data_IF_760581383500
#
_entry.id   IF_760581383500
#
_cell.length_a   1.000
_cell.length_b   1.000
_cell.length_c   1.000
_cell.angle_alpha   90.00
_cell.angle_beta   90.00
_cell.angle_gamma   90.00
#
_symmetry.space_group_name_H-M   'P 1'
#
loop_
_entity.id
_entity.type
_entity.pdbx_description
1 polymer ?
#
# COMPACT_ATOMS: atom_id res chain seq x y z
N UNK A 1 7.97 19.66 -2.71
CA UNK A 1 8.03 18.93 -2.00
C UNK A 1 6.98 19.29 -0.49
N UNK A 2 6.30 17.82 -0.80
CA UNK A 2 5.67 18.12 0.87
C UNK A 2 6.39 17.85 1.66
N UNK A 3 6.17 19.10 2.68
CA UNK A 3 6.56 19.07 4.29
C UNK A 3 6.02 17.60 4.91
N UNK A 4 6.54 16.82 4.78
CA UNK A 4 6.14 15.47 5.56
C UNK A 4 6.84 15.19 6.86
N UNK A 5 6.04 14.41 7.62
CA UNK A 5 6.79 14.08 8.84
C UNK A 5 8.33 12.72 8.49
N UNK A 6 9.51 12.83 8.94
CA UNK A 6 10.37 11.71 8.77
C UNK A 6 11.50 11.35 9.77
N UNK A 7 11.73 10.09 9.43
CA UNK A 7 12.73 9.37 10.73
C UNK A 7 13.83 8.76 9.67
N UNK A 8 15.02 9.35 10.01
CA UNK A 8 16.39 9.07 9.33
C UNK A 8 16.52 7.32 9.98
N UNK A 9 16.72 6.32 9.24
CA UNK A 9 17.15 5.28 9.45
C UNK A 9 19.07 4.84 8.60
N UNK A 10 20.16 5.08 9.57
CA UNK A 10 20.58 4.93 9.06
C UNK A 10 21.65 3.70 8.77
N UNK A 11 22.06 3.01 7.45
CA UNK A 11 22.82 1.61 7.48
C UNK A 11 21.75 0.34 7.83
N UNK A 12 20.52 0.65 7.03
CA UNK A 12 19.93 -0.21 7.41
C UNK A 12 20.34 -1.51 6.29
N UNK A 13 20.28 -2.70 6.84
CA UNK A 13 19.83 -3.78 5.79
C UNK A 13 19.31 -4.64 5.55
N UNK A 14 18.87 -5.08 4.12
CA UNK A 14 17.52 -5.89 3.98
C UNK A 14 17.94 -7.43 4.21
N UNK A 15 17.05 -7.88 4.38
CA UNK A 15 17.04 -9.55 4.01
C UNK A 15 18.18 -10.28 3.13
N UNK A 16 18.67 -9.48 1.71
CA UNK A 16 18.84 -9.57 0.94
C UNK A 16 20.43 -9.58 1.25
N UNK A 17 20.76 -8.59 2.07
CA UNK A 17 22.52 -7.90 2.11
C UNK A 17 22.63 -6.79 1.59
N UNK A 18 21.62 -6.15 1.04
CA UNK A 18 21.71 -4.79 0.42
C UNK A 18 21.39 -3.95 1.27
N UNK A 19 22.67 -2.70 1.34
CA UNK A 19 22.56 -1.82 3.13
C UNK A 19 22.65 -0.45 1.97
N UNK A 20 21.41 0.27 2.73
CA UNK A 20 21.19 1.65 2.33
C UNK A 20 20.54 2.32 3.81
N UNK A 21 20.87 4.07 3.55
CA UNK A 21 19.50 4.91 4.38
C UNK A 21 18.50 4.85 3.46
N UNK A 22 17.31 5.20 4.79
CA UNK A 22 16.28 4.82 4.70
C UNK A 22 15.82 6.37 5.15
N UNK A 23 15.05 7.23 4.59
CA UNK A 23 13.85 8.22 4.94
C UNK A 23 12.65 7.88 5.08
N UNK A 24 11.62 7.18 5.98
CA UNK A 24 10.60 6.89 6.57
C UNK A 24 9.73 8.04 6.61
N UNK A 25 8.97 8.47 5.42
CA UNK A 25 8.31 9.53 5.58
C UNK A 25 6.96 8.96 6.57
N UNK A 26 6.31 10.15 7.21
CA UNK A 26 4.78 9.79 7.56
C UNK A 26 4.00 10.61 8.03
N UNK A 27 2.45 11.00 8.18
CA UNK A 27 1.58 11.86 8.57
C UNK A 27 1.45 11.31 9.87
N UNK A 28 0.35 11.73 10.53
CA UNK A 28 -0.07 12.30 11.64
C UNK A 28 -1.89 12.39 11.43
N UNK A 29 -3.01 11.88 12.01
CA UNK A 29 -4.06 12.74 11.86
C UNK A 29 -5.01 12.42 12.91
N UNK A 30 -5.88 13.16 13.44
CA UNK A 30 -6.78 12.83 14.60
C UNK A 30 -6.17 13.51 15.71
N UNK A 31 -6.36 12.55 17.21
CA UNK A 31 -5.76 13.31 18.10
C UNK A 31 -3.89 12.89 18.21
N UNK A 32 -3.50 14.11 18.62
CA UNK A 32 -1.87 13.98 19.09
C UNK A 32 -1.73 12.36 19.35
N UNK A 33 -0.11 12.53 19.02
CA UNK A 33 0.66 10.93 19.11
C UNK A 33 1.05 11.06 21.09
N UNK A 34 0.40 9.83 21.69
CA UNK A 34 0.10 9.47 22.57
C UNK A 34 -0.72 10.06 23.73
N UNK A 35 -1.68 10.76 23.08
CA UNK A 35 -2.75 11.12 23.81
C UNK A 35 -3.97 10.03 23.77
N UNK A 36 -4.10 9.37 22.78
CA UNK A 36 -5.32 8.57 22.49
C UNK A 36 -4.94 7.02 22.07
N UNK A 37 -5.38 5.93 21.69
CA UNK A 37 -5.18 4.72 21.09
C UNK A 37 -4.56 4.73 19.78
N UNK A 38 -3.22 4.52 19.10
CA UNK A 38 -2.67 4.47 18.09
C UNK A 38 -3.36 3.47 16.45
N UNK A 39 -3.88 4.29 15.79
CA UNK A 39 -4.12 2.77 14.64
C UNK A 39 -3.12 3.78 13.39
N UNK A 40 -2.37 2.28 13.34
CA UNK A 40 -1.48 2.28 12.34
C UNK A 40 -2.10 1.81 11.12
N UNK A 41 -1.87 2.69 9.67
CA UNK A 41 -2.52 2.48 8.29
C UNK A 41 -1.83 2.39 7.37
N UNK A 42 -1.57 1.33 7.19
CA UNK A 42 -0.39 0.76 5.72
C UNK A 42 -1.02 1.06 4.52
N UNK A 43 -0.38 1.88 3.39
CA UNK A 43 -1.35 1.42 2.02
C UNK A 43 -0.72 0.47 0.97
N UNK A 44 -1.82 0.17 0.27
CA UNK A 44 -1.40 0.03 -1.16
C UNK A 44 -0.20 0.18 -1.44
N UNK A 45 0.62 -0.62 -2.88
CA UNK A 45 1.09 -0.73 -3.39
C UNK A 45 1.49 0.80 -3.98
N UNK A 46 0.26 1.31 -4.68
CA UNK A 46 -0.22 2.75 -5.41
C UNK A 46 -0.51 3.74 -4.44
N UNK A 47 -0.76 3.65 -2.97
CA UNK A 47 -1.00 4.18 -2.17
C UNK A 47 0.38 5.04 -1.36
N UNK A 48 -0.08 5.74 -0.33
CA UNK A 48 0.70 6.83 0.36
C UNK A 48 -0.11 7.21 1.38
N UNK A 49 0.47 7.75 2.43
CA UNK A 49 0.62 8.34 3.86
C UNK A 49 -0.97 9.02 3.64
N UNK A 50 -1.44 10.14 2.47
CA UNK A 50 -2.44 10.96 2.85
C UNK A 50 -3.69 10.09 2.51
N UNK A 51 -4.18 9.57 3.92
CA UNK A 51 -5.19 8.49 4.37
C UNK A 51 -6.84 8.93 4.39
N UNK A 52 -6.64 10.21 4.92
CA UNK A 52 -7.83 10.86 4.93
C UNK A 52 -7.95 12.45 4.87
N UNK A 53 -9.33 13.19 5.66
CA UNK A 53 -9.52 14.66 5.10
C UNK A 53 -9.83 14.66 3.34
N UNK A 54 -9.31 15.87 2.64
CA UNK A 54 -10.05 16.35 1.40
C UNK A 54 -8.78 15.58 0.79
N UNK A 55 -9.49 14.79 -0.33
CA UNK A 55 -8.14 14.04 -1.18
C UNK A 55 -7.31 12.83 0.19
N UNK A 56 -7.87 12.48 0.97
CA UNK A 56 -7.68 10.70 1.26
C UNK A 56 -7.93 9.79 0.90
N UNK A 57 -7.01 8.77 0.62
CA UNK A 57 -7.74 7.83 -0.19
C UNK A 57 -8.55 6.85 0.48
N UNK A 58 -8.87 6.96 2.06
CA UNK A 58 -9.55 5.91 2.86
C UNK A 58 -10.57 7.13 3.65
N UNK A 59 -10.52 8.34 2.92
CA UNK A 59 -11.40 9.24 3.34
C UNK A 59 -12.97 8.48 4.11
N UNK A 60 -13.75 7.71 3.27
CA UNK A 60 -14.78 7.10 3.61
C UNK A 60 -14.52 6.41 4.81
N UNK A 61 -13.76 5.58 5.52
CA UNK A 61 -13.42 4.93 6.60
C UNK A 61 -13.02 5.52 7.67
N UNK A 62 -11.98 6.63 7.09
CA UNK A 62 -11.36 7.16 8.27
C UNK A 62 -11.42 8.35 8.17
N UNK A 63 -12.07 9.14 9.34
CA UNK A 63 -12.51 10.59 9.45
C UNK A 63 -12.91 10.94 10.59
N UNK A 64 -13.11 12.32 11.18
CA UNK A 64 -14.69 12.55 11.81
C UNK A 64 -15.87 11.65 11.72
N UNK A 65 -16.46 11.35 12.56
CA UNK A 65 -17.94 10.38 12.61
C UNK A 65 -17.52 8.99 11.41
N UNK A 66 -16.08 8.78 11.71
CA UNK A 66 -16.22 7.88 10.58
C UNK A 66 -16.31 6.16 11.01
N UNK A 67 -15.81 5.19 10.57
CA UNK A 67 -15.74 3.91 11.54
C UNK A 67 -14.57 3.88 12.04
N UNK A 68 -13.40 4.46 11.67
CA UNK A 68 -12.13 4.80 12.45
C UNK A 68 -11.99 6.25 12.83
N UNK A 69 -12.46 6.65 14.08
CA UNK A 69 -12.69 8.02 14.33
C UNK A 69 -11.89 9.04 14.62
N UNK A 70 -11.43 9.93 13.56
CA UNK A 70 -9.93 10.78 14.19
C UNK A 70 -9.77 11.99 15.48
N UNK A 71 -11.62 11.48 16.20
CA UNK A 71 -11.77 12.16 17.12
C UNK A 71 -11.55 11.56 18.49
N UNK A 72 -11.08 10.03 18.28
CA UNK A 72 -11.22 9.23 19.22
C UNK A 72 -9.91 8.69 19.32
N UNK A 73 -9.10 8.40 18.10
CA UNK A 73 -8.02 7.80 17.78
C UNK A 73 -6.39 8.70 16.99
N UNK A 74 -5.55 8.61 17.28
CA UNK A 74 -4.28 8.85 17.06
C UNK A 74 -4.27 8.06 15.53
N UNK A 75 -4.09 8.39 14.23
CA UNK A 75 -4.06 7.36 13.17
C UNK A 75 -2.86 8.07 12.88
N UNK A 76 -1.86 7.22 12.52
CA UNK A 76 -0.24 7.12 11.87
C UNK A 76 -0.34 6.24 10.80
N UNK A 77 0.23 6.67 9.80
CA UNK A 77 0.27 6.61 8.30
C UNK A 77 1.62 6.33 7.94
N UNK A 78 2.40 5.51 7.80
CA UNK A 78 4.19 5.52 7.68
C UNK A 78 3.88 5.32 5.35
N UNK A 79 5.28 5.85 4.83
CA UNK A 79 4.75 5.80 3.48
C UNK A 79 5.59 4.61 3.30
N UNK A 80 6.01 3.29 2.43
CA UNK A 80 6.32 2.67 1.88
C UNK A 80 7.61 3.12 1.56
N UNK A 81 9.09 2.91 1.86
CA UNK A 81 9.97 3.43 1.57
C UNK A 81 10.58 3.84 0.01
N UNK A 82 10.73 4.70 -0.78
CA UNK A 82 10.92 4.76 -2.01
C UNK A 82 9.77 4.88 -3.06
N UNK A 83 8.71 5.46 -2.60
CA UNK A 83 7.16 5.53 -2.75
C UNK A 83 7.01 6.42 -3.95
N UNK A 84 7.94 7.91 -3.64
CA UNK A 84 8.05 9.21 -4.52
C UNK A 84 6.85 9.77 -3.67
N UNK A 85 6.21 9.64 -2.46
CA UNK A 85 4.81 10.86 -2.28
C UNK A 85 5.85 11.85 -2.10
N UNK A 86 6.94 12.32 -1.34
CA UNK A 86 7.77 12.83 -1.11
C UNK A 86 8.02 14.02 -1.71
N UNK A 87 7.69 13.97 -3.53
CA UNK A 87 8.56 14.47 -4.83
C UNK A 87 9.99 14.70 -4.38
N UNK A 88 10.68 13.91 -4.02
CA UNK A 88 12.33 13.89 -4.22
C UNK A 88 12.86 12.64 -4.64
N UNK A 89 13.39 13.08 -5.86
CA UNK A 89 13.87 11.69 -6.40
C UNK A 89 14.88 11.13 -5.72
N UNK A 90 15.62 11.83 -4.96
CA UNK A 90 16.91 11.87 -4.04
C UNK A 90 16.14 10.28 -3.52
N UNK A 91 15.02 10.39 -3.07
CA UNK A 91 14.74 9.41 -1.77
C UNK A 91 14.23 8.19 -2.29
N UNK A 92 14.07 8.24 -3.96
CA UNK A 92 13.27 6.92 -4.47
C UNK A 92 14.67 5.92 -4.93
N UNK A 93 14.70 4.42 -4.34
CA UNK A 93 15.06 3.51 -3.87
C UNK A 93 15.43 2.77 -5.53
N UNK A 94 16.64 2.87 -5.82
CA UNK A 94 17.09 2.21 -6.97
C UNK A 94 16.61 0.40 -7.05
N UNK A 95 17.35 0.14 -6.26
CA UNK A 95 17.64 -1.04 -5.85
C UNK A 95 15.80 -1.69 -5.04
N UNK A 96 15.48 -1.39 -5.13
CA UNK A 96 13.41 -1.65 -4.95
C UNK A 96 13.40 -3.60 -4.49
N UNK A 97 13.44 -4.22 -5.32
CA UNK A 97 13.43 -5.31 -5.86
C UNK A 97 14.54 -6.24 -4.54
N UNK A 98 15.56 -5.38 -3.89
CA UNK A 98 16.27 -6.10 -2.76
C UNK A 98 15.17 -6.07 -1.44
N UNK A 99 14.39 -5.13 -1.35
CA UNK A 99 13.32 -5.28 -0.43
C UNK A 99 12.15 -6.04 -0.22
N UNK A 100 11.81 -6.67 0.77
CA UNK A 100 10.52 -7.37 0.90
C UNK A 100 9.58 -7.38 1.89
N UNK A 101 8.49 -7.85 2.27
CA UNK A 101 7.59 -7.17 3.03
C UNK A 101 7.83 -7.25 4.60
N UNK A 102 9.13 -8.32 4.58
CA UNK A 102 9.70 -8.32 6.23
C UNK A 102 10.48 -7.13 6.51
N UNK A 103 11.28 -7.05 5.19
CA UNK A 103 12.48 -5.78 5.59
C UNK A 103 11.34 -4.05 5.61
N UNK A 104 10.39 -4.56 4.66
CA UNK A 104 9.46 -2.77 5.49
C UNK A 104 8.70 -3.10 6.75
N UNK A 105 8.56 -4.41 7.51
CA UNK A 105 8.08 -4.26 8.38
C UNK A 105 8.83 -4.15 9.53
N UNK A 106 10.40 -4.70 9.18
CA UNK A 106 11.46 -3.75 10.72
C UNK A 106 11.67 -2.62 10.36
N UNK A 107 11.70 -1.71 8.95
CA UNK A 107 11.95 -0.65 9.16
C UNK A 107 10.65 0.25 9.91
N UNK A 108 9.04 0.17 9.59
CA UNK A 108 8.01 0.38 10.52
C UNK A 108 8.05 0.10 11.57
N UNK A 109 9.07 -1.49 12.01
CA UNK A 109 9.23 -1.48 13.89
C UNK A 109 10.28 -0.21 14.05
N UNK A 110 11.14 -0.06 13.33
CA UNK A 110 12.26 1.10 14.13
C UNK A 110 11.26 2.37 13.76
N UNK A 111 10.83 2.55 13.00
CA UNK A 111 9.82 3.74 13.22
C UNK A 111 9.19 3.86 14.31
N UNK A 112 8.30 3.04 14.43
CA UNK A 112 7.67 3.04 15.67
C UNK A 112 8.30 3.06 17.35
N UNK A 113 9.70 2.33 16.84
CA UNK A 113 10.51 2.48 18.47
C UNK A 113 11.02 3.63 18.15
N UNK A 114 11.32 4.63 17.72
CA UNK A 114 11.83 6.04 17.49
C UNK A 114 10.73 6.77 17.61
N UNK A 115 9.54 6.43 17.46
CA UNK A 115 8.40 7.22 18.04
C UNK A 115 8.13 7.05 19.08
N UNK A 116 9.01 6.12 20.35
CA UNK A 116 8.38 5.61 21.39
C UNK A 116 6.97 5.21 21.72
N UNK A 117 6.58 4.00 20.40
CA UNK A 117 5.08 3.71 20.01
C UNK A 117 5.52 2.06 20.60
N UNK A 118 5.05 1.83 21.88
CA UNK A 118 5.09 0.16 22.43
C UNK A 118 3.69 -0.61 21.90
N UNK A 119 2.59 -0.07 21.82
CA UNK A 119 1.33 -0.91 21.08
C UNK A 119 0.72 0.10 20.70
N UNK A 120 0.15 -0.68 19.59
CA UNK A 120 -0.91 -0.49 18.50
C UNK A 120 -2.54 -0.89 18.36
N UNK A 121 -3.47 -0.12 18.95
CA UNK A 121 -4.84 -0.43 19.21
C UNK A 121 -5.35 -1.53 18.11
N UNK A 122 -4.35 -0.43 16.27
CA UNK A 122 -5.19 -1.46 15.43
C UNK A 122 -4.04 -1.37 14.51
N UNK A 123 -3.68 -2.34 13.50
CA UNK A 123 -2.89 -2.11 12.32
C UNK A 123 -3.55 -2.59 11.06
N UNK A 124 -3.79 -1.64 10.19
CA UNK A 124 -5.00 -1.74 9.03
C UNK A 124 -4.42 -2.04 7.97
N UNK A 125 -4.05 -2.92 6.99
CA UNK A 125 -3.59 -2.48 5.53
C UNK A 125 -4.17 -3.26 4.66
N UNK A 126 -4.05 -2.83 3.51
CA UNK A 126 -4.55 -2.77 2.41
C UNK A 126 -3.92 -3.61 1.20
N UNK A 127 -3.68 -4.57 0.68
CA UNK A 127 -2.87 -5.61 -0.32
C UNK A 127 -1.89 -5.71 0.12
N UNK A 128 -0.71 -5.14 -0.54
CA UNK A 128 0.89 -5.38 -0.07
C UNK A 128 0.99 -4.55 1.33
N UNK A 129 0.11 -3.62 2.09
CA UNK A 129 -0.12 -3.11 3.02
C UNK A 129 -0.27 -4.28 4.19
N UNK A 130 -1.02 -4.76 3.51
CA UNK A 130 -1.80 -5.96 4.52
C UNK A 130 -0.55 -7.04 5.04
N UNK A 131 -0.24 -7.27 3.49
CA UNK A 131 1.31 -8.30 3.55
C UNK A 131 2.10 -7.43 4.90
N UNK A 132 2.65 -6.46 4.87
CA UNK A 132 3.17 -5.65 5.51
C UNK A 132 2.88 -5.45 6.84
N UNK A 133 1.52 -5.21 7.18
CA UNK A 133 0.73 -5.69 8.88
C UNK A 133 0.95 -7.22 9.12
N UNK A 134 0.98 -7.78 8.33
CA UNK A 134 0.70 -9.79 8.90
C UNK A 134 2.65 -9.90 9.62
N UNK A 135 3.32 -9.13 8.34
CA UNK A 135 4.97 -9.43 9.02
C UNK A 135 5.25 -8.96 10.10
N UNK A 136 4.64 -7.58 10.25
CA UNK A 136 4.80 -6.70 11.50
C UNK A 136 4.26 -7.73 12.59
N UNK A 137 3.23 -7.96 12.41
CA UNK A 137 2.58 -8.75 13.74
C UNK A 137 3.36 -10.02 14.20
N UNK A 138 3.80 -10.74 12.82
CA UNK A 138 4.91 -11.46 13.12
C UNK A 138 6.30 -11.28 14.27
N UNK A 139 6.93 -10.52 13.69
CA UNK A 139 7.87 -9.66 13.47
C UNK A 139 8.13 -9.23 15.55
N UNK A 140 6.60 -8.37 15.78
CA UNK A 140 6.29 -8.01 17.32
C UNK A 140 4.71 -8.60 17.82
N UNK A 141 4.69 -9.96 18.28
CA UNK A 141 3.48 -10.48 18.34
C UNK A 141 2.51 -9.34 19.45
N UNK A 142 3.42 -9.04 20.47
CA UNK A 142 2.66 -7.95 21.75
C UNK A 142 2.70 -6.48 21.08
N UNK A 143 2.43 -6.34 19.78
CA UNK A 143 2.80 -4.55 19.10
C UNK A 143 1.20 -4.24 19.37
N UNK A 144 0.49 -5.26 18.26
CA UNK A 144 -0.51 -4.87 17.40
C UNK A 144 -1.41 -5.71 18.35
N UNK A 145 -3.06 -5.02 18.93
CA UNK A 145 -4.18 -5.49 19.40
C UNK A 145 -4.91 -6.19 18.54
N UNK A 146 -5.11 -5.62 17.34
CA UNK A 146 -6.35 -5.65 16.47
C UNK A 146 -5.41 -5.88 15.01
N UNK A 147 -4.97 -6.71 14.51
CA UNK A 147 -4.70 -6.99 13.07
C UNK A 147 -5.93 -6.97 11.71
N UNK A 148 -5.98 -6.16 11.22
CA UNK A 148 -6.89 -6.07 9.97
C UNK A 148 -6.23 -5.82 8.66
N UNK A 149 -6.03 -7.14 8.32
CA UNK A 149 -5.40 -6.93 6.81
C UNK A 149 -6.67 -7.40 5.64
N UNK A 150 -6.14 -6.45 5.13
CA UNK A 150 -7.76 -6.09 3.91
C UNK A 150 -7.31 -6.59 2.30
N UNK A 151 -7.85 -7.40 1.71
CA UNK A 151 -7.76 -8.04 -0.07
C UNK A 151 -6.00 -8.34 0.14
N UNK A 152 -5.91 -8.93 1.08
CA UNK A 152 -4.37 -9.77 1.50
C UNK A 152 -4.31 -11.52 2.12
N UNK A 153 -3.51 -11.68 2.00
CA UNK A 153 -2.81 -12.82 2.32
C UNK A 153 -1.94 -13.09 3.48
N UNK A 154 -1.61 -13.81 4.37
CA UNK A 154 -0.36 -14.15 5.24
C UNK A 154 0.98 -14.74 4.21
N UNK A 155 0.39 -15.32 3.13
CA UNK A 155 1.75 -15.94 2.38
C UNK A 155 0.70 -15.92 1.05
N UNK A 156 2.03 -15.45 -0.08
CA UNK A 156 1.30 -15.31 -1.77
C UNK A 156 0.84 -16.85 -1.94
N UNK A 157 -0.18 -17.18 -2.83
CA UNK A 157 -0.75 -18.25 -3.27
C UNK A 157 -0.27 -18.04 -4.61
N UNK A 158 -0.43 -19.57 -4.89
CA UNK A 158 0.16 -19.78 -6.27
C UNK A 158 -0.68 -19.39 -7.87
N UNK A 159 -1.66 -18.87 -7.26
CA UNK A 159 -2.21 -17.64 -8.33
C UNK A 159 -1.26 -16.85 -8.45
N UNK A 160 -1.34 -15.59 -6.99
CA UNK A 160 -0.71 -14.27 -7.19
C UNK A 160 0.30 -14.71 -7.52
N UNK A 161 1.59 -15.53 -7.53
CA UNK A 161 2.66 -16.07 -8.13
C UNK A 161 2.26 -15.95 -9.70
N UNK A 162 2.08 -17.18 -9.48
CA UNK A 162 1.25 -16.75 -11.11
C UNK A 162 0.92 -15.95 -11.85
N UNK A 163 -0.29 -15.15 -11.06
CA UNK A 163 -0.39 -13.36 -11.95
C UNK A 163 0.56 -12.43 -11.76
N UNK A 164 2.15 -12.47 -10.91
CA UNK A 164 3.11 -11.88 -10.70
C UNK A 164 4.03 -12.16 -11.74
N UNK A 165 4.22 -13.55 -12.54
CA UNK A 165 5.17 -13.67 -13.53
C UNK A 165 4.62 -13.25 -14.74
N UNK A 166 3.16 -13.34 -15.03
CA UNK A 166 2.47 -13.02 -15.75
C UNK A 166 2.86 -11.27 -16.00
N UNK A 167 2.46 -10.67 -14.77
CA UNK A 167 2.90 -9.13 -14.89
C UNK A 167 4.47 -8.96 -15.54
N UNK A 168 5.36 -9.31 -14.59
CA UNK A 168 6.73 -8.93 -15.03
C UNK A 168 7.03 -9.85 -16.45
N UNK A 169 6.45 -10.68 -17.17
CA UNK A 169 6.80 -10.97 -18.52
C UNK A 169 6.02 -10.01 -19.75
N UNK A 170 4.76 -9.41 -18.97
CA UNK A 170 4.48 -8.43 -19.68
C UNK A 170 5.18 -6.95 -19.54
N UNK A 171 5.56 -6.97 -18.59
CA UNK A 171 6.39 -5.76 -18.10
C UNK A 171 7.89 -5.55 -18.98
N UNK A 172 8.34 -6.94 -19.50
CA UNK A 172 9.67 -7.44 -20.29
C UNK A 172 9.44 -7.24 -21.55
N UNK A 173 8.75 -7.27 -22.05
CA UNK A 173 8.11 -8.04 -23.41
C UNK A 173 6.94 -7.44 -24.42
N UNK A 174 6.27 -5.96 -23.84
CA UNK A 174 5.41 -5.83 -24.16
C UNK A 174 6.00 -4.77 -25.12
N UNK A 175 5.21 -4.24 -26.03
CA UNK A 175 5.26 -2.45 -26.72
C UNK A 175 5.21 -1.68 -25.83
N UNK A 176 4.08 -1.82 -24.93
CA UNK A 176 3.27 -0.94 -24.21
C UNK A 176 3.41 -1.15 -22.86
N UNK A 177 4.33 -1.32 -22.17
CA UNK A 177 4.52 -2.34 -21.13
C UNK A 177 4.26 -2.16 -19.86
N UNK A 178 4.11 -0.75 -19.56
CA UNK A 178 2.82 0.01 -18.23
C UNK A 178 1.22 -0.19 -18.90
N UNK A 179 0.76 0.06 -19.98
CA UNK A 179 -0.06 0.19 -20.17
C UNK A 179 -1.16 -1.42 -20.32
N UNK A 180 -0.04 -2.39 -21.08
CA UNK A 180 -0.47 -3.93 -21.07
C UNK A 180 -0.95 -4.71 -19.40
N UNK A 181 0.36 -4.00 -18.78
CA UNK A 181 0.71 -4.96 -17.64
C UNK A 181 -0.74 -4.32 -16.38
N UNK A 182 -1.27 -2.74 -16.94
CA UNK A 182 -2.42 -2.38 -16.19
C UNK A 182 -3.94 -3.16 -16.48
N UNK A 183 -3.93 -2.81 -18.40
CA UNK A 183 -5.01 -3.88 -18.54
C UNK A 183 -5.41 -5.34 -18.08
N UNK A 184 -3.99 -5.80 -17.87
CA UNK A 184 -4.07 -7.50 -17.17
C UNK A 184 -4.62 -7.35 -15.38
N UNK A 185 -3.84 -6.16 -14.81
CA UNK A 185 -4.07 -6.10 -13.61
C UNK A 185 -5.94 -5.66 -13.27
N UNK A 186 -6.36 -5.20 -14.00
CA UNK A 186 -7.77 -4.53 -13.92
C UNK A 186 -8.79 -5.71 -13.90
N UNK A 187 -8.54 -7.07 -14.55
CA UNK A 187 -8.83 -8.32 -14.72
C UNK A 187 -8.72 -8.86 -13.68
N UNK A 188 -7.87 -9.04 -12.45
CA UNK A 188 -7.57 -9.46 -11.07
C UNK A 188 -8.57 -8.51 -10.34
N UNK A 189 -9.00 -7.40 -10.22
CA UNK A 189 -9.70 -6.89 -9.17
C UNK A 189 -11.44 -7.22 -9.16
N UNK A 190 -11.79 -8.04 -10.01
CA UNK A 190 -12.99 -8.06 -10.32
C UNK A 190 -13.40 -9.74 -10.58
N UNK A 191 -14.37 -10.51 -10.14
CA UNK A 191 -14.97 -11.44 -10.38
C UNK A 191 -15.36 -11.69 -11.98
N UNK A 192 -15.46 -12.84 -12.79
CA UNK A 192 -16.09 -12.96 -14.44
C UNK A 192 -17.56 -12.93 -14.15
N UNK A 193 -18.54 -13.00 -13.18
CA UNK A 193 -19.81 -12.48 -12.68
C UNK A 193 -19.98 -10.88 -12.16
N UNK A 194 -19.12 -10.49 -11.57
CA UNK A 194 -18.71 -9.35 -11.60
C UNK A 194 -18.41 -8.18 -13.04
N UNK A 195 -17.85 -9.08 -14.12
CA UNK A 195 -17.78 -8.26 -15.31
C UNK A 195 -19.00 -8.72 -16.16
N UNK A 196 -19.64 -9.30 -15.87
CA UNK A 196 -21.29 -10.25 -16.50
C UNK A 196 -22.12 -9.08 -16.49
N UNK A 197 -22.03 -9.04 -14.91
CA UNK A 197 -22.97 -7.50 -14.39
C UNK A 197 -22.76 -6.62 -15.02
N UNK A 198 -21.40 -5.90 -14.83
CA UNK A 198 -21.27 -4.93 -15.34
C UNK A 198 -21.66 -4.41 -17.03
N UNK A 199 -21.01 -5.21 -17.50
CA UNK A 199 -20.17 -4.73 -18.93
C UNK A 199 -21.97 -5.65 -19.49
N UNK A 200 -22.50 -6.67 -19.54
CA UNK A 200 -23.69 -7.20 -19.91
C UNK A 200 -23.15 -7.82 -21.74
N UNK A 201 -22.21 -7.83 -22.24
CA UNK A 201 -21.70 -7.70 -23.49
C UNK A 201 -22.32 -6.61 -24.49
N UNK A 202 -22.08 -5.37 -24.22
CA UNK A 202 -22.74 -4.43 -24.76
C UNK A 202 -21.48 -3.93 -25.26
N UNK A 203 -21.97 -3.01 -26.11
CA UNK A 203 -20.89 -2.17 -27.31
C UNK A 203 -21.03 -1.05 -26.88
N UNK A 204 -20.01 -0.16 -27.07
CA UNK A 204 -19.94 1.19 -27.33
C UNK A 204 -20.06 2.01 -28.40
N UNK A 205 -19.84 1.36 -29.18
CA UNK A 205 -20.26 1.68 -30.92
C UNK A 205 -19.35 0.11 -31.55
N UNK A 206 -20.26 -0.22 -32.59
CA UNK A 206 -19.65 -0.86 -33.60
C UNK A 206 -18.59 -1.75 -33.58
N UNK A 207 -17.97 -2.80 -32.95
CA UNK A 207 -16.87 -3.21 -33.10
C UNK A 207 -15.92 -3.12 -31.87
N UNK A 208 -16.24 -2.57 -30.50
CA UNK A 208 -15.51 -2.07 -29.28
C UNK A 208 -17.05 -2.03 -28.20
N UNK A 209 -16.54 -3.12 -27.66
CA UNK A 209 -17.51 -3.61 -26.54
C UNK A 209 -16.91 -3.06 -25.69
N UNK A 210 -17.55 -2.58 -24.55
CA UNK A 210 -17.84 -1.36 -23.04
C UNK A 210 -16.58 -2.02 -21.96
N UNK A 211 -16.72 -3.19 -22.08
CA UNK A 211 -15.34 -3.57 -21.55
C UNK A 211 -13.99 -3.33 -21.92
N UNK A 212 -13.59 -3.46 -23.50
CA UNK A 212 -12.70 -3.33 -24.06
C UNK A 212 -12.13 -1.48 -23.67
N UNK A 213 -13.11 -0.83 -23.91
CA UNK A 213 -13.31 0.99 -23.71
C UNK A 213 -12.62 0.78 -22.29
N UNK A 214 -13.80 0.27 -21.50
CA UNK A 214 -13.16 0.08 -20.09
C UNK A 214 -11.60 0.19 -19.68
N UNK A 215 -11.25 -1.58 -20.25
CA UNK A 215 -10.02 -1.69 -19.70
C UNK A 215 -8.75 -0.42 -20.55
N UNK A 216 -9.18 -0.30 -21.76
CA UNK A 216 -8.08 0.82 -22.50
C UNK A 216 -7.88 2.31 -21.65
N UNK A 217 -8.92 2.45 -21.18
CA UNK A 217 -9.16 3.82 -20.19
C UNK A 217 -8.16 3.88 -18.75
N UNK A 218 -8.25 2.65 -17.75
CA UNK A 218 -7.72 1.88 -17.37
C UNK A 218 -6.10 1.76 -17.70
N UNK A 219 -5.50 1.59 -18.89
CA UNK A 219 -4.70 1.60 -19.53
C UNK A 219 -3.67 2.82 -19.31
N UNK A 220 -4.29 4.11 -19.69
CA UNK A 220 -3.98 4.78 -19.64
C UNK A 220 -3.47 6.15 -18.62
N UNK A 221 -4.38 5.96 -17.87
CA UNK A 221 -4.17 6.12 -16.27
C UNK A 221 -2.97 5.75 -15.38
#
# INVERSE_FOLDING_TARGET
>A
MKSLNHIQIQNFITKSGFETDINLFYETFGKPLHTAPIVLVIHALTGNSNICGNGGWWKDLIGKDKCIDTEDYTILAFNIPGNGYDENPKNLIENYKSFTAVDVAEIFSDGLQRLKIDSLFAAIGGSVGGGIAWELAALKPNLIENLIPVATDWKSTDWLIANCHIQDSVLNNSERPLFDARLHAMTLYRTPESFRQKFKRTERHEGLYNVESWLNHHGDV
#
